data_IF_908844540440
#
_entry.id   IF_908844540440
#
_cell.length_a   1.000
_cell.length_b   1.000
_cell.length_c   1.000
_cell.angle_alpha   90.00
_cell.angle_beta   90.00
_cell.angle_gamma   90.00
#
_symmetry.space_group_name_H-M   'P 1'
#
loop_
_entity.id
_entity.type
_entity.pdbx_description
1 polymer ?
#
# COMPACT_ATOMS: atom_id res chain seq x y z
N UNK A 1 18.00 -22.26 -2.59
CA UNK A 1 16.88 -21.92 -3.74
C UNK A 1 16.39 -21.07 -4.24
N UNK A 2 16.75 -20.23 -5.28
CA UNK A 2 16.40 -18.81 -5.06
C UNK A 2 14.79 -18.97 -5.54
N UNK A 3 13.79 -18.65 -4.75
CA UNK A 3 12.75 -18.81 -5.48
C UNK A 3 12.58 -16.62 -5.84
N UNK A 4 12.58 -16.84 -7.16
CA UNK A 4 13.15 -15.37 -7.57
C UNK A 4 11.45 -14.73 -7.30
N UNK A 5 11.38 -14.14 -6.01
CA UNK A 5 10.30 -13.35 -5.79
C UNK A 5 10.16 -12.36 -6.16
N UNK A 6 9.17 -11.79 -7.09
CA UNK A 6 9.40 -10.33 -7.65
C UNK A 6 8.99 -9.41 -6.73
N UNK A 7 8.08 -9.90 -5.84
CA UNK A 7 7.18 -9.14 -4.89
C UNK A 7 7.85 -9.78 -3.55
N UNK A 8 8.38 -8.28 -2.66
CA UNK A 8 9.33 -8.87 -1.23
C UNK A 8 8.61 -8.19 -0.47
N UNK A 9 7.72 -7.18 -0.58
CA UNK A 9 7.23 -6.58 0.61
C UNK A 9 5.85 -5.79 0.21
N UNK A 10 4.71 -5.63 0.85
CA UNK A 10 3.81 -4.67 0.90
C UNK A 10 3.97 -4.27 2.20
N UNK A 11 3.92 -2.65 2.07
CA UNK A 11 3.84 -1.56 3.00
C UNK A 11 2.60 -0.72 3.07
N UNK A 12 1.82 -0.59 3.94
CA UNK A 12 1.14 0.47 4.63
C UNK A 12 1.56 1.31 5.55
N UNK A 13 1.84 2.62 4.74
CA UNK A 13 1.95 3.69 5.42
C UNK A 13 0.79 4.92 5.68
N UNK A 14 0.88 5.61 6.49
CA UNK A 14 -0.05 6.72 7.18
C UNK A 14 0.93 7.54 7.33
N UNK A 15 0.69 9.19 7.22
CA UNK A 15 1.05 10.52 8.15
C UNK A 15 0.07 10.66 9.09
N UNK A 16 1.19 10.68 9.76
CA UNK A 16 0.97 11.21 11.26
C UNK A 16 0.99 12.38 11.80
N UNK A 17 0.00 13.38 12.25
CA UNK A 17 0.33 15.22 11.80
C UNK A 17 1.87 15.27 12.71
N UNK A 18 2.05 14.69 13.74
CA UNK A 18 3.27 15.16 14.57
C UNK A 18 4.46 14.24 14.71
N UNK A 19 3.92 12.74 14.24
CA UNK A 19 5.04 11.98 13.68
C UNK A 19 5.85 11.31 12.48
N UNK A 20 5.68 12.40 11.41
CA UNK A 20 5.05 12.01 9.97
C UNK A 20 4.77 11.17 9.67
N UNK A 21 5.44 10.49 8.55
CA UNK A 21 4.94 9.46 7.79
C UNK A 21 5.61 7.92 8.11
N UNK A 22 4.53 7.10 8.57
CA UNK A 22 5.28 6.03 9.66
C UNK A 22 4.49 4.41 8.43
N UNK A 23 5.56 3.25 8.58
CA UNK A 23 4.89 2.35 8.43
C UNK A 23 3.48 1.80 9.93
N UNK A 24 2.68 1.50 9.11
CA UNK A 24 1.49 0.76 10.12
C UNK A 24 1.49 -0.36 10.08
N UNK A 25 1.86 -1.23 8.87
CA UNK A 25 1.80 -2.46 8.87
C UNK A 25 3.04 -3.07 7.67
N UNK A 26 3.18 -4.12 7.34
CA UNK A 26 4.32 -4.44 6.64
C UNK A 26 4.15 -5.94 6.39
N UNK A 27 4.31 -6.70 5.50
CA UNK A 27 4.30 -7.94 4.74
C UNK A 27 5.12 -8.23 4.05
N UNK A 28 6.18 -9.44 4.15
CA UNK A 28 6.07 -9.25 5.89
C UNK A 28 6.65 -8.77 7.02
N UNK A 29 6.61 -9.15 8.15
CA UNK A 29 6.77 -8.33 9.21
C UNK A 29 8.36 -7.95 9.28
N UNK A 30 8.76 -6.89 9.70
CA UNK A 30 10.25 -6.47 9.95
C UNK A 30 11.27 -6.54 8.80
N UNK A 31 10.65 -6.55 7.97
CA UNK A 31 11.26 -6.32 6.32
C UNK A 31 12.37 -5.46 5.71
N UNK A 32 11.39 -4.12 6.43
CA UNK A 32 12.08 -2.71 6.80
C UNK A 32 12.52 -2.16 7.69
N UNK A 33 13.40 -1.73 7.63
CA UNK A 33 14.05 -1.35 9.16
C UNK A 33 13.47 0.12 9.18
N UNK A 34 13.51 0.22 10.64
CA UNK A 34 12.53 2.00 10.95
C UNK A 34 13.44 2.99 10.28
N UNK A 35 14.79 2.85 9.99
CA UNK A 35 15.89 3.74 9.78
C UNK A 35 15.84 3.69 8.24
N UNK A 36 16.14 2.39 7.68
CA UNK A 36 15.83 2.70 6.17
C UNK A 36 14.43 2.80 5.33
N UNK A 37 13.56 2.52 6.26
CA UNK A 37 12.00 3.87 6.07
C UNK A 37 12.28 5.29 6.19
N UNK A 38 12.61 5.39 7.10
CA UNK A 38 13.26 6.91 7.46
C UNK A 38 14.08 7.85 6.77
N UNK A 39 15.21 6.96 5.81
CA UNK A 39 15.30 7.76 4.46
C UNK A 39 14.24 7.56 3.06
N UNK A 40 13.37 7.15 3.44
CA UNK A 40 12.63 6.83 2.08
C UNK A 40 11.13 7.50 2.73
N UNK A 41 10.50 7.29 3.44
CA UNK A 41 9.33 8.16 3.53
C UNK A 41 9.25 9.52 3.39
N UNK A 42 9.94 10.18 3.23
CA UNK A 42 9.54 11.66 2.49
C UNK A 42 8.59 11.68 1.38
N UNK A 43 9.56 10.02 0.62
CA UNK A 43 9.47 10.06 -0.86
C UNK A 43 8.00 9.46 -0.90
N UNK A 44 7.40 8.56 0.18
CA UNK A 44 6.56 7.93 0.58
C UNK A 44 4.99 8.13 0.45
N UNK A 45 5.29 9.43 1.22
CA UNK A 45 3.76 10.79 1.34
C UNK A 45 4.79 11.70 1.20
N UNK A 46 4.70 12.17 -0.30
CA UNK A 46 5.36 13.68 -0.61
C UNK A 46 4.28 14.58 0.04
N UNK A 47 4.24 15.91 0.08
CA UNK A 47 2.96 17.04 0.08
C UNK A 47 2.29 16.56 -0.76
N UNK A 48 1.27 17.07 -0.11
CA UNK A 48 -0.28 17.04 -0.49
C UNK A 48 -0.27 17.47 -1.93
N UNK A 49 0.35 18.82 -2.35
CA UNK A 49 0.47 18.87 -4.10
C UNK A 49 1.08 17.77 -5.15
N UNK A 50 1.60 16.19 -4.70
CA UNK A 50 2.05 15.81 -5.37
C UNK A 50 1.23 14.05 -5.32
N UNK A 51 0.39 14.29 -4.06
CA UNK A 51 -0.87 12.84 -4.10
C UNK A 51 -1.63 12.91 -5.22
N UNK A 52 -1.89 11.04 -5.07
CA UNK A 52 -2.71 10.80 -6.53
C UNK A 52 -2.21 10.11 -7.59
N UNK A 53 -0.80 10.52 -7.25
CA UNK A 53 0.32 9.82 -8.03
C UNK A 53 0.71 8.37 -7.91
N UNK A 54 0.34 7.53 -9.45
CA UNK A 54 2.04 6.81 -8.73
C UNK A 54 3.19 7.11 -8.55
N UNK A 55 3.97 6.57 -7.62
CA UNK A 55 5.02 6.79 -7.45
C UNK A 55 6.37 5.70 -7.28
N UNK A 56 6.77 5.53 -8.03
CA UNK A 56 8.65 4.76 -8.09
C UNK A 56 9.64 5.10 -7.61
N UNK A 57 9.93 4.56 -6.62
CA UNK A 57 11.74 5.01 -5.60
C UNK A 57 12.06 3.83 -5.99
N UNK A 58 13.72 3.96 -6.43
CA UNK A 58 14.55 2.84 -6.13
C UNK A 58 15.36 3.59 -4.90
N UNK A 59 15.72 2.58 -3.95
CA UNK A 59 16.53 3.05 -2.44
C UNK A 59 17.24 1.57 -2.19
N UNK A 60 17.83 1.63 -1.63
CA UNK A 60 18.22 0.13 -0.92
C UNK A 60 18.34 -0.66 -1.64
N UNK A 61 18.73 -0.71 -2.66
CA UNK A 61 18.97 -1.93 -3.82
C UNK A 61 17.33 -2.37 -3.64
N UNK A 62 16.18 -1.95 -3.68
CA UNK A 62 14.87 -2.15 -3.78
C UNK A 62 14.30 -0.93 -4.38
N UNK A 63 12.93 -1.35 -5.14
CA UNK A 63 12.03 -0.49 -5.83
C UNK A 63 10.50 -0.58 -5.23
N UNK A 64 10.42 0.74 -4.41
CA UNK A 64 9.16 0.69 -3.91
C UNK A 64 8.24 1.33 -4.74
N UNK A 65 7.35 0.84 -5.08
CA UNK A 65 6.08 1.39 -6.09
C UNK A 65 4.68 1.87 -4.79
N UNK A 66 4.71 2.76 -5.15
CA UNK A 66 3.78 3.25 -3.97
C UNK A 66 2.46 4.29 -5.12
N UNK A 67 1.67 4.25 -4.57
CA UNK A 67 0.48 5.34 -4.75
C UNK A 67 -0.06 6.23 -3.19
N UNK A 68 0.29 7.52 -3.04
CA UNK A 68 -0.11 7.92 -2.06
C UNK A 68 -1.09 8.33 -2.23
N UNK A 69 -2.48 8.27 -1.32
CA UNK A 69 -3.87 8.96 -1.41
C UNK A 69 -4.18 10.00 -0.32
N UNK A 70 -4.77 11.23 -0.50
CA UNK A 70 -5.19 12.23 0.18
C UNK A 70 -6.86 11.68 0.10
N UNK A 71 -7.58 11.74 1.21
CA UNK A 71 -8.53 11.92 1.41
C UNK A 71 -9.02 13.46 2.35
N UNK A 72 -9.81 14.30 1.42
CA UNK A 72 -9.52 15.39 2.29
C UNK A 72 -11.33 14.74 2.76
N UNK A 73 -11.41 15.00 3.82
CA UNK A 73 -12.61 15.29 4.82
C UNK A 73 -12.56 15.78 5.76
N UNK A 74 -13.67 16.40 6.70
CA UNK A 74 -13.88 17.12 7.54
C UNK A 74 -13.97 16.10 9.13
N UNK A 75 -14.01 15.07 8.55
CA UNK A 75 -14.04 13.91 9.78
C UNK A 75 -12.89 13.61 10.23
N UNK A 76 -11.67 13.93 9.54
CA UNK A 76 -10.41 13.85 10.35
C UNK A 76 -10.17 14.73 10.74
N UNK A 77 -8.88 14.88 12.17
CA UNK A 77 -8.14 15.77 12.86
C UNK A 77 -7.53 16.73 12.14
N UNK A 78 -7.49 16.39 10.81
CA UNK A 78 -6.67 17.60 9.86
C UNK A 78 -7.31 18.04 8.48
N UNK A 79 -8.74 17.99 8.18
CA UNK A 79 -9.35 17.86 7.49
C UNK A 79 -8.76 16.99 6.26
N UNK A 80 -8.02 15.70 6.38
CA UNK A 80 -7.52 14.95 5.28
C UNK A 80 -6.91 13.76 6.42
N UNK A 81 -7.37 12.65 5.63
CA UNK A 81 -6.50 11.49 5.93
C UNK A 81 -5.47 10.84 4.43
N UNK A 82 -3.93 11.42 5.30
CA UNK A 82 -2.88 10.60 3.83
C UNK A 82 -2.33 9.31 4.49
N UNK A 83 -2.72 8.11 3.18
CA UNK A 83 -2.09 7.04 3.68
C UNK A 83 -1.47 6.45 2.29
N UNK A 84 -0.67 5.78 2.12
CA UNK A 84 0.05 4.91 0.84
C UNK A 84 0.16 3.80 1.22
N UNK A 85 -0.17 2.88 0.09
CA UNK A 85 0.21 1.38 -0.03
C UNK A 85 1.84 1.46 -1.01
N UNK A 86 2.36 1.22 -0.25
CA UNK A 86 3.87 0.35 -1.13
C UNK A 86 4.19 -0.89 -1.50
N UNK A 87 4.53 -1.01 -2.70
CA UNK A 87 4.71 -2.43 -2.56
C UNK A 87 6.79 -2.80 -3.29
N UNK A 88 7.12 -3.29 -2.08
CA UNK A 88 8.75 -3.11 -2.54
C UNK A 88 9.11 -4.66 -3.48
N UNK A 89 9.52 -4.38 -4.40
CA UNK A 89 10.41 -5.36 -5.62
C UNK A 89 11.83 -5.14 -5.87
N UNK A 90 12.37 -6.36 -6.30
CA UNK A 90 13.51 -6.49 -6.51
C UNK A 90 14.28 -5.92 -6.82
N UNK A 91 16.00 -5.37 -7.36
CA UNK A 91 16.01 -4.36 -8.13
C UNK A 91 16.08 -4.93 -9.96
N UNK A 92 15.93 -5.86 -9.69
CA UNK A 92 16.01 -6.47 -11.31
C UNK A 92 14.32 -6.62 -11.91
N UNK A 93 13.46 -6.68 -11.19
CA UNK A 93 11.98 -6.57 -11.17
C UNK A 93 11.30 -5.78 -12.41
N UNK A 94 10.82 -5.53 -13.18
CA UNK A 94 9.97 -4.65 -13.95
C UNK A 94 9.02 -3.94 -13.42
N UNK A 95 8.96 -2.83 -12.33
CA UNK A 95 7.90 -2.08 -11.84
C UNK A 95 6.94 -1.81 -13.00
N UNK A 96 6.39 -1.81 -13.81
CA UNK A 96 5.28 -1.47 -15.02
C UNK A 96 3.97 -2.24 -14.32
N UNK A 97 4.81 -3.95 -14.32
CA UNK A 97 3.45 -5.09 -14.18
C UNK A 97 2.59 -4.74 -13.00
N UNK A 98 3.48 -4.05 -11.98
CA UNK A 98 2.92 -3.62 -10.38
C UNK A 98 1.95 -2.37 -10.16
N UNK A 99 2.44 -1.00 -11.06
CA UNK A 99 1.86 -0.06 -11.30
C UNK A 99 0.46 -0.19 -11.57
N UNK A 100 -0.21 -0.97 -12.15
CA UNK A 100 -1.78 -0.28 -12.51
C UNK A 100 -2.56 -1.61 -10.96
N UNK A 101 -1.91 -2.70 -10.53
CA UNK A 101 -1.92 -3.39 -9.44
C UNK A 101 -2.03 -2.14 -8.41
N UNK A 102 -1.13 -1.72 -7.78
CA UNK A 102 -1.11 -0.50 -6.77
C UNK A 102 -1.89 0.48 -6.73
N UNK A 103 -2.17 0.71 -8.29
CA UNK A 103 -3.10 2.36 -8.38
C UNK A 103 -4.99 1.95 -8.04
N UNK A 104 -5.40 0.63 -8.76
CA UNK A 104 -6.08 0.33 -8.23
C UNK A 104 -6.53 -0.26 -6.73
N UNK A 105 -5.32 -1.52 -5.83
CA UNK A 105 -5.68 -1.12 -4.88
C UNK A 105 -5.62 -0.13 -3.84
N UNK A 106 -4.94 1.18 -4.46
CA UNK A 106 -5.08 2.33 -3.53
C UNK A 106 -6.39 3.18 -4.09
N UNK A 107 -6.88 3.25 -4.91
CA UNK A 107 -8.30 3.88 -5.30
C UNK A 107 -9.75 3.06 -4.80
N UNK A 108 -9.08 1.64 -4.64
CA UNK A 108 -10.26 0.82 -4.15
C UNK A 108 -10.45 1.15 -2.78
N UNK A 109 -9.07 1.24 -1.73
CA UNK A 109 -9.29 1.39 -0.03
C UNK A 109 -9.93 3.14 -0.28
N UNK A 110 -9.35 3.66 -1.32
CA UNK A 110 -10.33 4.88 -1.06
C UNK A 110 -11.72 5.43 -1.21
N UNK A 111 -12.20 4.37 -1.64
CA UNK A 111 -13.39 3.96 -2.00
C UNK A 111 -14.27 3.39 -0.89
N UNK A 112 -13.27 2.41 -0.18
CA UNK A 112 -13.73 1.66 0.99
C UNK A 112 -14.02 2.89 2.15
N UNK A 113 -12.65 4.08 2.08
CA UNK A 113 -12.94 4.45 3.16
C UNK A 113 -13.83 5.86 3.44
N UNK A 114 -14.13 5.96 1.90
CA UNK A 114 -15.30 6.79 1.82
C UNK A 114 -16.69 6.33 2.09
N UNK A 115 -16.95 5.20 1.79
CA UNK A 115 -18.09 4.77 2.20
C UNK A 115 -18.21 3.81 3.43
N UNK A 116 -17.06 3.21 3.92
CA UNK A 116 -17.65 2.27 4.87
C UNK A 116 -16.64 3.06 6.25
N UNK A 117 -15.43 4.00 5.76
CA UNK A 117 -14.34 4.48 7.20
C UNK A 117 -13.51 3.63 7.32
N UNK A 118 -13.46 2.88 6.45
CA UNK A 118 -12.03 1.54 6.52
C UNK A 118 -11.07 1.46 7.37
N UNK A 119 -10.49 2.39 7.11
CA UNK A 119 -9.06 3.33 7.56
C UNK A 119 -9.30 4.16 9.07
N UNK A 120 -10.36 4.95 8.91
CA UNK A 120 -10.69 5.54 10.05
C UNK A 120 -11.46 4.50 11.58
N UNK A 121 -11.95 3.22 10.89
CA UNK A 121 -11.91 2.40 11.82
C UNK A 121 -11.26 1.48 12.37
N UNK A 122 -11.12 1.55 13.88
CA UNK A 122 -9.53 0.47 14.28
C UNK A 122 -9.95 -1.12 14.13
N UNK A 123 -11.20 -0.89 14.42
CA UNK A 123 -11.94 -2.96 13.85
C UNK A 123 -11.25 -3.18 12.50
N UNK A 124 -12.22 -2.55 11.37
CA UNK A 124 -11.28 -2.58 10.07
C UNK A 124 -10.31 -2.61 10.01
N UNK A 125 -9.87 -1.76 9.85
CA UNK A 125 -7.93 -1.51 10.08
C UNK A 125 -6.96 -2.75 10.67
N UNK A 126 -7.86 -3.43 11.74
CA UNK A 126 -7.02 -4.87 12.25
C UNK A 126 -7.28 -6.00 10.84
N UNK A 127 -8.31 -5.83 10.18
CA UNK A 127 -8.24 -6.83 8.83
C UNK A 127 -7.24 -6.40 7.48
N UNK A 128 -6.65 -5.20 8.28
CA UNK A 128 -5.65 -4.78 6.51
C UNK A 128 -4.44 -6.00 6.28
N UNK A 129 -4.11 -5.61 7.77
CA UNK A 129 -2.55 -6.97 7.62
C UNK A 129 -2.88 -8.09 7.01
N UNK A 130 -4.41 -9.03 7.18
CA UNK A 130 -4.96 -10.49 6.47
C UNK A 130 -4.65 -9.89 5.32
N UNK A 131 -5.67 -8.88 4.56
CA UNK A 131 -5.99 -8.26 3.69
C UNK A 131 -4.44 -8.85 2.51
N UNK A 132 -3.79 -7.77 3.26
CA UNK A 132 -2.33 -7.49 2.20
C UNK A 132 -1.61 -8.50 2.55
N UNK A 133 -1.65 -8.87 3.29
CA UNK A 133 -0.72 -10.88 3.53
C UNK A 133 -1.35 -11.67 2.53
N UNK A 134 -3.11 -11.64 1.87
CA UNK A 134 -3.44 -12.42 1.03
C UNK A 134 -2.95 -11.79 -0.66
N UNK A 135 -2.78 -10.66 -0.40
CA UNK A 135 -2.46 -10.02 -1.58
C UNK A 135 -0.87 -10.31 -1.77
N UNK A 136 0.01 -10.31 -1.12
CA UNK A 136 1.18 -10.88 -1.17
C UNK A 136 1.04 -12.38 -1.25
N UNK A 137 0.80 -13.09 -0.89
CA UNK A 137 0.44 -14.62 -1.30
C UNK A 137 0.20 -14.30 -2.59
N UNK A 138 -0.62 -14.10 -2.95
CA UNK A 138 -1.72 -14.19 -4.01
C UNK A 138 -0.94 -13.57 -5.40
N UNK A 139 -0.52 -12.83 -5.09
CA UNK A 139 0.35 -12.19 -6.18
C UNK A 139 1.69 -12.79 -6.75
N UNK A 140 2.37 -13.28 -5.77
CA UNK A 140 3.59 -13.71 -5.37
C UNK A 140 3.00 -15.23 -6.01
N UNK A 141 2.27 -16.15 -5.80
CA UNK A 141 1.79 -16.88 -6.39
C UNK A 141 1.21 -17.39 -8.04
N UNK A 142 0.11 -16.46 -8.41
CA UNK A 142 -0.80 -16.64 -9.56
C UNK A 142 -0.43 -15.33 -9.91
N UNK A 143 0.55 -14.53 -9.66
CA UNK A 143 0.50 -12.81 -10.52
C UNK A 143 -1.49 -12.08 -10.45
N UNK A 144 -2.10 -13.09 -9.76
CA UNK A 144 -3.52 -12.31 -9.52
C UNK A 144 -3.87 -12.42 -8.38
N UNK A 145 -4.78 -11.68 -7.78
CA UNK A 145 -5.43 -11.84 -6.28
C UNK A 145 -7.50 -11.39 -6.48
N UNK A 146 -7.89 -12.39 -6.01
CA UNK A 146 -8.94 -11.60 -5.69
C UNK A 146 -9.79 -11.27 -4.18
N UNK A 147 -9.84 -10.08 -3.69
CA UNK A 147 -10.16 -10.10 -2.35
C UNK A 147 -11.61 -9.36 -2.63
N UNK A 148 -12.52 -10.85 -1.59
CA UNK A 148 -13.94 -11.50 -1.34
C UNK A 148 -14.63 -10.85 0.23
N UNK A 149 -13.47 -11.95 0.71
CA UNK A 149 -14.38 -12.36 2.19
C UNK A 149 -13.67 -11.28 3.30
N UNK A 150 -12.84 -10.10 3.09
CA UNK A 150 -12.60 -9.65 4.37
C UNK A 150 -13.24 -7.92 4.24
N UNK A 151 -14.56 -7.92 2.95
CA UNK A 151 -14.61 -6.36 3.36
C UNK A 151 -16.78 -6.64 3.28
N UNK A 152 -17.01 -5.83 3.36
CA UNK A 152 -18.45 -5.68 3.18
C UNK A 152 -18.98 -6.32 1.87
N UNK A 153 -20.15 -6.88 2.01
CA UNK A 153 -20.85 -7.83 1.02
C UNK A 153 -21.09 -7.78 -0.43
N UNK A 154 -20.12 -6.72 -0.60
CA UNK A 154 -20.64 -6.24 -2.31
C UNK A 154 -20.32 -5.50 -3.29
N UNK A 155 -18.39 -5.85 -2.60
CA UNK A 155 -17.51 -5.16 -3.71
C UNK A 155 -16.17 -6.67 -3.61
N UNK A 156 -16.14 -6.56 -4.88
CA UNK A 156 -14.98 -7.31 -5.37
C UNK A 156 -13.64 -7.05 -5.61
N UNK A 157 -12.26 -6.94 -4.71
CA UNK A 157 -11.44 -6.29 -5.95
C UNK A 157 -10.91 -7.72 -6.70
N UNK A 158 -10.41 -6.98 -7.98
CA UNK A 158 -9.64 -7.58 -8.59
C UNK A 158 -8.81 -7.11 -9.26
N UNK A 159 -7.23 -7.97 -8.35
CA UNK A 159 -6.07 -7.78 -8.91
C UNK A 159 -5.26 -8.58 -9.67
N UNK A 160 -4.88 -7.82 -10.92
CA UNK A 160 -4.13 -8.89 -12.29
C UNK A 160 -2.72 -8.35 -12.47
N UNK A 161 -1.04 -8.92 -12.60
CA UNK A 161 -0.46 -8.33 -12.96
C UNK A 161 -0.39 -7.99 -14.34
N UNK A 162 -0.14 -7.09 -15.38
CA UNK A 162 -0.09 -7.30 -16.74
C UNK A 162 1.27 -7.56 -17.16
N UNK A 163 1.01 -8.64 -18.60
CA UNK A 163 2.34 -9.25 -18.58
C UNK A 163 3.04 -8.22 -19.60
#
# INVERSE_FOLDING_TARGET
MNSNRELECILFCEFHPIAGTKIVYQVPEDFISKEEFDCVAVYIIPKPELQSKLITINALDHKFIGCPISIENAKYSRNALLFNVCFVLGPNVDTIRYEGVVKKLAGYMTSLELEYGFLSQEETKASLPSVLSEIFLELNKKGKCMITDCIPMYTSLHLMLTS
#
